data_IF_402216673154
#
_entry.id   IF_402216673154
#
_cell.length_a   1.000
_cell.length_b   1.000
_cell.length_c   1.000
_cell.angle_alpha   90.00
_cell.angle_beta   90.00
_cell.angle_gamma   90.00
#
_symmetry.space_group_name_H-M   'P 1'
#
loop_
_entity.id
_entity.type
_entity.pdbx_description
1 polymer ?
#
# COMPACT_ATOMS: atom_id res chain seq x y z
N UNK A 1 -19.72 22.60 12.66
CA UNK A 1 -19.47 22.03 11.66
C UNK A 1 -20.33 21.32 10.98
N UNK A 2 -20.03 21.70 9.24
CA UNK A 2 -21.09 20.75 8.22
C UNK A 2 -20.05 19.86 7.80
N UNK A 3 -20.56 18.80 7.48
CA UNK A 3 -20.42 17.05 6.85
C UNK A 3 -21.35 17.07 5.86
N UNK A 4 -20.51 17.34 4.55
CA UNK A 4 -21.33 17.24 3.25
C UNK A 4 -21.15 15.82 2.45
N UNK A 5 -21.67 15.10 1.97
CA UNK A 5 -21.73 13.87 1.34
C UNK A 5 -21.96 13.89 -0.49
N UNK A 6 -21.65 14.12 -1.37
CA UNK A 6 -21.88 14.36 -2.90
C UNK A 6 -21.13 13.27 -3.38
N UNK A 7 -21.73 12.39 -4.39
CA UNK A 7 -21.02 11.46 -5.11
C UNK A 7 -20.49 12.22 -6.39
N UNK A 8 -19.38 11.66 -6.80
CA UNK A 8 -18.85 11.60 -8.13
C UNK A 8 -19.56 11.60 -9.18
N UNK A 9 -19.64 12.32 -9.92
CA UNK A 9 -20.61 12.12 -11.83
C UNK A 9 -22.08 11.37 -11.20
N UNK A 10 -22.61 11.75 -10.66
CA UNK A 10 -24.13 11.31 -10.31
C UNK A 10 -25.29 12.11 -9.57
N UNK A 11 -26.77 12.58 -9.97
CA UNK A 11 -27.64 13.31 -9.33
C UNK A 11 -28.19 13.13 -8.40
N UNK A 12 -28.18 11.71 -7.53
CA UNK A 12 -28.50 11.05 -6.96
C UNK A 12 -28.59 10.66 -5.74
N UNK A 13 -29.05 11.03 -4.45
CA UNK A 13 -28.73 10.88 -2.92
C UNK A 13 -27.76 11.50 -2.15
N UNK A 14 -28.25 12.99 -1.65
CA UNK A 14 -27.55 13.73 -0.89
C UNK A 14 -27.98 13.17 0.68
N UNK A 15 -27.20 12.75 1.39
CA UNK A 15 -27.41 12.95 2.92
C UNK A 15 -26.30 14.15 3.44
N UNK A 16 -26.82 15.10 4.08
CA UNK A 16 -26.45 16.33 4.63
C UNK A 16 -26.28 15.99 6.05
N UNK A 17 -25.05 16.37 7.13
CA UNK A 17 -24.87 16.19 8.37
C UNK A 17 -24.61 17.58 8.96
N UNK A 18 -25.38 17.68 10.22
CA UNK A 18 -24.82 19.49 10.42
C UNK A 18 -24.80 18.70 12.19
N UNK A 19 -23.61 19.39 12.72
CA UNK A 19 -22.90 19.59 14.26
C UNK A 19 -22.26 20.15 14.57
N UNK A 20 -23.01 20.59 15.72
CA UNK A 20 -22.13 21.79 16.64
C UNK A 20 -20.82 21.38 17.17
N UNK A 21 -19.85 21.91 17.08
CA UNK A 21 -18.49 22.01 18.03
C UNK A 21 -18.74 22.44 19.01
N UNK A 22 -18.29 22.08 20.25
CA UNK A 22 -18.50 23.00 21.54
C UNK A 22 -17.04 23.34 21.54
N UNK A 23 -16.82 24.90 22.09
CA UNK A 23 -15.77 25.10 22.18
C UNK A 23 -14.77 24.40 22.95
N UNK A 24 -14.80 23.80 23.56
CA UNK A 24 -14.27 23.35 24.47
C UNK A 24 -13.42 21.41 24.03
N UNK A 25 -14.06 21.28 22.89
CA UNK A 25 -13.72 20.43 22.15
C UNK A 25 -12.48 20.14 20.76
N UNK A 26 -11.18 19.83 20.99
CA UNK A 26 -10.45 20.21 19.84
C UNK A 26 -10.77 18.81 18.83
N UNK A 27 -11.38 17.23 18.96
CA UNK A 27 -12.00 16.40 18.59
C UNK A 27 -12.95 16.15 18.49
N UNK A 28 -13.98 16.06 17.25
CA UNK A 28 -15.15 15.66 16.82
C UNK A 28 -15.30 14.48 15.87
N UNK A 29 -16.29 13.70 16.72
CA UNK A 29 -16.77 12.72 15.80
C UNK A 29 -18.14 12.47 15.22
N UNK A 30 -18.09 12.58 14.00
CA UNK A 30 -19.25 12.27 13.34
C UNK A 30 -20.08 11.18 13.49
N UNK A 31 -21.60 11.38 13.64
CA UNK A 31 -22.05 10.02 13.66
C UNK A 31 -22.24 9.55 12.16
N UNK A 32 -22.19 8.16 12.17
CA UNK A 32 -21.80 7.81 10.53
C UNK A 32 -22.85 8.13 9.45
N UNK A 33 -22.38 8.38 8.23
CA UNK A 33 -23.07 8.93 7.41
C UNK A 33 -23.91 7.61 6.51
N UNK A 34 -25.31 7.94 6.86
CA UNK A 34 -25.73 6.34 5.81
C UNK A 34 -25.70 7.17 3.94
N UNK A 35 -25.22 6.42 3.54
CA UNK A 35 -25.44 6.16 2.30
C UNK A 35 -26.67 5.51 1.45
N UNK A 36 -27.69 5.77 0.72
CA UNK A 36 -28.66 4.80 0.34
C UNK A 36 -28.25 3.83 -1.03
N UNK A 37 -27.99 2.71 -1.48
CA UNK A 37 -27.61 1.74 -2.49
C UNK A 37 -26.61 2.42 -2.64
N UNK A 38 -25.60 2.08 -1.94
CA UNK A 38 -23.96 3.17 -2.40
C UNK A 38 -23.71 1.62 -3.46
N UNK A 39 -22.64 2.40 -4.18
CA UNK A 39 -22.47 1.74 -5.24
C UNK A 39 -20.97 1.70 -5.12
N UNK A 40 -20.15 0.25 -5.41
CA UNK A 40 -18.63 -0.38 -3.98
C UNK A 40 -17.60 -0.33 -5.43
N UNK A 41 -16.83 0.34 -5.10
CA UNK A 41 -15.41 0.43 -5.41
C UNK A 41 -14.75 -1.04 -5.80
N UNK A 42 -14.48 -1.33 -7.21
CA UNK A 42 -14.04 -2.56 -7.54
C UNK A 42 -12.00 -2.22 -8.46
N UNK A 43 -11.57 -3.26 -8.47
CA UNK A 43 -10.60 -3.22 -8.94
C UNK A 43 -10.60 -3.30 -10.47
N UNK A 44 -9.96 -2.92 -11.60
CA UNK A 44 -10.19 -2.61 -12.89
C UNK A 44 -10.14 -4.06 -13.50
N UNK A 45 -10.22 -4.70 -13.07
CA UNK A 45 -10.27 -7.04 -13.23
C UNK A 45 -11.43 -7.04 -12.99
N UNK A 46 -11.92 -6.51 -12.08
CA UNK A 46 -13.49 -7.13 -11.77
C UNK A 46 -14.28 -5.94 -11.64
N UNK A 47 -14.59 -4.86 -12.36
CA UNK A 47 -15.12 -3.53 -12.51
C UNK A 47 -15.95 -4.01 -14.46
N UNK A 48 -17.08 -3.45 -14.88
CA UNK A 48 -17.40 -3.75 -15.76
C UNK A 48 -17.37 -2.22 -16.59
N UNK A 49 -16.63 -1.06 -15.63
CA UNK A 49 -16.65 0.09 -16.12
C UNK A 49 -15.15 0.85 -15.50
N UNK A 50 -14.74 1.34 -16.97
CA UNK A 50 -13.40 1.93 -16.76
C UNK A 50 -13.04 3.02 -15.38
N UNK A 51 -14.12 3.49 -14.84
CA UNK A 51 -14.02 4.63 -13.67
C UNK A 51 -14.56 3.66 -12.35
N UNK A 52 -13.62 4.19 -11.93
CA UNK A 52 -14.63 3.59 -9.95
C UNK A 52 -15.15 4.89 -9.31
N UNK A 53 -16.19 4.35 -8.71
CA UNK A 53 -17.08 4.96 -8.31
C UNK A 53 -16.25 5.59 -6.79
N UNK A 54 -16.08 6.63 -6.84
CA UNK A 54 -15.30 7.92 -5.75
C UNK A 54 -16.48 8.33 -4.85
N UNK A 55 -16.71 8.76 -4.05
CA UNK A 55 -17.42 9.64 -3.36
C UNK A 55 -16.73 10.91 -2.38
N UNK A 56 -17.71 12.39 -2.26
CA UNK A 56 -16.70 13.65 -2.23
C UNK A 56 -17.31 14.10 -0.92
N UNK A 57 -16.28 13.23 -0.08
CA UNK A 57 -17.11 13.73 1.45
C UNK A 57 -16.72 15.39 1.48
N UNK A 58 -17.20 16.51 1.87
CA UNK A 58 -16.96 17.66 2.16
C UNK A 58 -17.20 18.46 3.39
N UNK A 59 -16.08 18.32 4.31
CA UNK A 59 -15.74 18.75 5.34
C UNK A 59 -15.59 20.31 5.64
N UNK A 60 -16.62 21.18 6.38
CA UNK A 60 -16.23 22.31 6.20
C UNK A 60 -16.72 22.94 7.80
N UNK A 61 -16.01 24.43 8.02
CA UNK A 61 -15.45 24.53 9.59
C UNK A 61 -16.67 25.87 8.86
N UNK A 62 -17.40 26.23 10.22
CA UNK A 62 -18.26 27.67 9.84
C UNK A 62 -18.05 28.71 11.30
N UNK A 63 -18.11 29.99 11.10
CA UNK A 63 -18.67 30.43 12.01
C UNK A 63 -20.13 31.24 11.91
N UNK A 64 -21.27 31.08 12.25
CA UNK A 64 -22.19 31.51 11.93
C UNK A 64 -22.38 31.19 10.23
N UNK A 65 -22.80 31.47 9.65
CA UNK A 65 -23.13 31.56 7.96
C UNK A 65 -21.50 31.60 7.11
N UNK A 66 -20.65 32.29 8.10
CA UNK A 66 -19.06 32.20 7.19
C UNK A 66 -18.53 30.91 7.15
N UNK A 67 -17.70 29.97 5.72
CA UNK A 67 -17.03 28.97 6.20
C UNK A 67 -15.78 29.56 6.15
N UNK A 68 -14.89 29.31 7.37
CA UNK A 68 -14.04 29.54 7.25
C UNK A 68 -12.55 28.42 7.52
N UNK A 69 -13.17 27.66 6.90
CA UNK A 69 -12.36 26.55 6.63
C UNK A 69 -12.63 25.14 6.17
N UNK A 70 -12.19 24.42 5.09
CA UNK A 70 -12.99 23.00 4.77
C UNK A 70 -11.80 22.04 4.25
N UNK A 71 -11.96 20.43 3.79
CA UNK A 71 -11.50 20.07 3.27
C UNK A 71 -12.12 19.30 2.47
N UNK A 72 -12.34 18.67 1.20
CA UNK A 72 -12.65 17.43 0.38
C UNK A 72 -11.87 15.94 -0.08
N UNK A 73 -12.45 15.35 0.33
CA UNK A 73 -11.50 14.09 0.28
C UNK A 73 -12.44 13.09 -0.50
N UNK A 74 -11.81 12.06 -1.60
CA UNK A 74 -12.57 11.28 -2.00
C UNK A 74 -12.43 10.02 -1.48
N UNK A 75 -13.85 9.04 -1.15
CA UNK A 75 -13.85 7.41 -0.84
C UNK A 75 -14.30 6.92 -1.45
N UNK A 76 -13.84 6.04 -1.88
CA UNK A 76 -14.74 4.65 -2.04
C UNK A 76 -15.19 3.67 -1.36
N UNK A 77 -16.39 3.13 -1.52
CA UNK A 77 -16.89 1.78 -0.65
C UNK A 77 -16.73 0.68 -1.18
N UNK A 78 -15.97 0.12 -0.34
CA UNK A 78 -15.47 -1.41 -0.48
C UNK A 78 -15.12 -2.02 0.99
N UNK A 79 -15.94 -3.83 0.55
CA UNK A 79 -15.57 -4.43 1.37
C UNK A 79 -13.76 -5.10 1.17
N UNK A 80 -12.83 -4.84 1.68
CA UNK A 80 -11.60 -5.37 1.64
C UNK A 80 -11.20 -6.80 2.75
N UNK A 81 -10.74 -7.91 2.34
CA UNK A 81 -10.50 -8.62 3.67
C UNK A 81 -8.95 -9.17 3.39
N UNK A 82 -8.14 -8.54 4.22
CA UNK A 82 -6.95 -9.56 3.55
C UNK A 82 -6.88 -10.80 4.54
N UNK A 83 -6.88 -12.01 4.17
CA UNK A 83 -7.07 -13.29 4.72
C UNK A 83 -5.59 -13.71 4.92
N UNK A 84 -4.83 -13.88 6.39
CA UNK A 84 -3.64 -14.63 6.55
C UNK A 84 -3.84 -15.26 7.41
N UNK A 85 -5.44 -16.42 7.84
CA UNK A 85 -5.91 -17.12 8.91
C UNK A 85 -5.04 -18.75 8.52
N UNK A 86 -4.68 -19.07 9.30
CA UNK A 86 -4.19 -20.20 9.61
C UNK A 86 -4.95 -20.97 8.14
N UNK A 87 -4.18 -22.63 7.54
CA UNK A 87 -5.18 -23.71 6.92
C UNK A 87 -4.75 -24.54 7.07
N UNK A 88 -4.82 -26.22 6.67
CA UNK A 88 -4.68 -27.14 6.77
C UNK A 88 -3.25 -27.43 6.40
N UNK A 89 -2.72 -26.29 5.12
CA UNK A 89 -1.47 -27.00 4.62
C UNK A 89 -0.50 -25.31 5.44
N UNK A 90 -0.55 -24.41 6.16
CA UNK A 90 0.04 -23.67 6.55
C UNK A 90 -0.67 -22.35 6.76
N UNK A 91 -0.72 -21.27 6.16
CA UNK A 91 -1.08 -20.09 6.36
C UNK A 91 -1.42 -18.59 5.34
N UNK A 92 -2.98 -18.63 4.89
CA UNK A 92 -3.09 -17.63 3.83
C UNK A 92 -2.55 -16.90 3.38
N UNK A 93 -2.48 -16.41 2.42
CA UNK A 93 -2.48 -14.83 2.10
C UNK A 93 -2.97 -14.62 0.66
N UNK A 94 -4.40 -14.10 1.19
CA UNK A 94 -5.32 -13.53 0.00
C UNK A 94 -6.02 -12.43 0.07
N UNK A 95 -6.35 -11.73 -0.95
CA UNK A 95 -7.24 -10.66 -0.83
C UNK A 95 -8.88 -11.35 -1.30
N UNK A 96 -10.02 -10.53 -0.91
CA UNK A 96 -11.42 -10.62 -1.24
C UNK A 96 -12.03 -9.66 -1.43
N UNK A 97 -12.36 -9.11 -1.73
CA UNK A 97 -12.96 -7.79 -2.31
C UNK A 97 -14.14 -7.66 -2.54
N UNK A 98 -15.19 -7.20 -1.64
CA UNK A 98 -16.76 -7.07 -1.52
C UNK A 98 -17.06 -8.53 -1.73
N UNK A 99 -16.55 -9.35 -1.05
CA UNK A 99 -17.09 -11.11 -1.21
C UNK A 99 -16.13 -12.07 -2.24
N UNK A 100 -15.52 -11.23 -3.50
CA UNK A 100 -14.89 -12.31 -4.69
C UNK A 100 -13.41 -12.23 -4.27
N UNK A 101 -13.21 -13.10 -4.31
CA UNK A 101 -11.54 -13.13 -4.30
C UNK A 101 -10.94 -12.76 -5.07
N UNK A 102 -9.41 -12.61 -4.96
CA UNK A 102 -8.70 -11.67 -6.06
C UNK A 102 -7.27 -12.54 -6.13
N UNK A 103 -7.19 -13.00 -7.49
CA UNK A 103 -5.64 -13.02 -8.03
C UNK A 103 -5.15 -11.98 -8.20
N UNK A 104 -3.95 -11.67 -7.28
CA UNK A 104 -3.05 -10.11 -6.90
C UNK A 104 -2.23 -10.33 -8.74
N UNK A 105 -2.01 -9.54 -9.47
CA UNK A 105 -1.31 -9.34 -10.72
C UNK A 105 -0.37 -8.00 -10.22
N UNK A 106 0.94 -8.07 -10.19
CA UNK A 106 1.48 -6.71 -9.80
C UNK A 106 2.35 -6.62 -10.19
N UNK A 107 3.17 -5.28 -9.61
CA UNK A 107 4.77 -5.61 -9.59
C UNK A 107 5.32 -4.69 -8.39
N UNK A 108 6.47 -4.39 -8.21
CA UNK A 108 7.30 -3.71 -7.20
C UNK A 108 7.13 -2.53 -8.26
N UNK A 109 6.80 -1.27 -7.36
CA UNK A 109 7.37 0.03 -7.74
C UNK A 109 8.45 0.94 -7.31
N UNK A 110 8.80 1.47 -8.03
CA UNK A 110 10.51 2.68 -7.89
C UNK A 110 9.82 3.68 -8.58
N UNK A 111 9.82 5.31 -7.84
CA UNK A 111 9.53 6.14 -8.22
C UNK A 111 10.27 6.69 -9.88
N UNK A 112 9.35 7.07 -11.21
CA UNK A 112 10.01 6.84 -12.42
C UNK A 112 10.83 7.73 -12.62
N UNK A 113 11.32 9.09 -11.58
CA UNK A 113 12.62 9.62 -11.56
C UNK A 113 13.24 9.85 -10.09
N UNK A 114 14.38 10.33 -10.31
CA UNK A 114 15.63 10.30 -9.36
C UNK A 114 14.95 11.85 -9.06
N UNK A 115 15.40 12.30 -9.84
CA UNK A 115 15.18 13.82 -9.56
C UNK A 115 14.20 14.71 -9.55
N UNK A 116 13.08 14.42 -9.98
CA UNK A 116 11.70 14.82 -9.81
C UNK A 116 10.65 13.28 -9.83
N UNK A 117 10.93 12.68 -8.28
CA UNK A 117 10.13 11.83 -8.03
C UNK A 117 8.73 12.06 -8.02
N UNK A 118 8.18 13.13 -8.10
CA UNK A 118 6.77 13.66 -8.15
C UNK A 118 6.37 14.03 -10.01
N UNK A 119 7.13 13.86 -10.60
CA UNK A 119 6.16 13.99 -11.96
C UNK A 119 4.88 12.84 -12.29
N UNK A 120 4.12 14.16 -12.42
CA UNK A 120 2.59 13.86 -12.41
C UNK A 120 2.63 12.80 -14.17
N UNK A 121 3.04 13.32 -15.04
CA UNK A 121 3.71 12.86 -16.72
C UNK A 121 4.01 11.83 -16.63
N UNK A 122 5.05 11.24 -16.06
CA UNK A 122 5.58 10.11 -16.05
C UNK A 122 4.85 9.12 -15.37
N UNK A 123 4.31 9.43 -13.99
CA UNK A 123 3.62 9.01 -13.10
C UNK A 123 2.52 8.18 -13.69
N UNK A 124 1.38 9.06 -14.29
CA UNK A 124 0.24 8.95 -15.15
C UNK A 124 0.79 7.93 -16.16
N UNK A 125 1.97 8.06 -16.81
CA UNK A 125 1.80 6.65 -17.75
C UNK A 125 2.46 5.64 -17.31
N UNK A 126 3.16 5.59 -16.07
CA UNK A 126 3.75 4.30 -16.13
C UNK A 126 1.87 3.58 -15.27
N UNK A 127 1.38 4.67 -14.81
CA UNK A 127 -0.05 3.79 -14.19
C UNK A 127 -0.86 3.14 -15.42
N UNK A 128 -0.73 3.96 -16.30
CA UNK A 128 -1.19 3.33 -17.94
C UNK A 128 -0.38 1.98 -18.36
N UNK A 129 0.60 1.96 -17.88
CA UNK A 129 1.57 0.66 -18.51
C UNK A 129 1.24 -0.20 -17.27
N UNK A 130 1.00 -0.15 -16.03
CA UNK A 130 0.27 -1.23 -15.43
C UNK A 130 -1.48 -2.14 -15.62
N UNK A 131 -2.11 -0.70 -16.27
CA UNK A 131 -3.71 -0.93 -16.65
C UNK A 131 -3.21 -1.74 -18.06
N UNK A 132 -2.20 -1.52 -18.87
CA UNK A 132 -2.07 -2.10 -20.41
C UNK A 132 -1.41 -3.66 -19.73
N UNK A 133 -1.11 -3.34 -19.00
CA UNK A 133 -0.58 -5.35 -18.37
C UNK A 133 -1.32 -5.71 -17.61
N UNK A 134 -2.55 -5.81 -17.65
CA UNK A 134 -3.45 -6.19 -16.65
C UNK A 134 -3.37 -6.80 -15.26
N UNK A 135 -2.46 -5.52 -14.65
CA UNK A 135 -2.10 -5.80 -13.28
C UNK A 135 -3.63 -4.96 -12.49
N UNK A 136 -3.30 -5.35 -11.02
CA UNK A 136 -4.41 -4.90 -10.03
C UNK A 136 -3.88 -4.31 -9.15
N UNK A 137 -2.39 -4.54 -8.54
CA UNK A 137 -1.55 -4.38 -7.60
C UNK A 137 -0.28 -3.43 -7.94
N UNK A 138 -0.02 -2.63 -7.20
CA UNK A 138 1.04 -1.86 -7.08
C UNK A 138 1.72 -1.91 -5.71
N UNK A 139 2.86 -2.52 -5.68
CA UNK A 139 3.96 -2.46 -4.25
C UNK A 139 4.80 -1.51 -4.36
N UNK A 140 4.33 -0.15 -3.74
CA UNK A 140 6.02 0.47 -3.06
C UNK A 140 7.13 0.49 -2.04
N UNK A 141 7.57 -0.29 -2.79
CA UNK A 141 8.59 -0.85 -1.75
C UNK A 141 9.34 -0.24 -0.88
N UNK A 142 10.00 -0.52 0.49
CA UNK A 142 10.41 0.20 1.75
C UNK A 142 11.72 1.21 1.10
N UNK A 143 12.50 0.38 -0.16
CA UNK A 143 13.34 1.63 -0.86
C UNK A 143 12.68 2.75 -1.38
N UNK A 144 11.26 3.07 -1.51
CA UNK A 144 10.97 4.20 -2.31
C UNK A 144 10.03 5.21 -1.55
N UNK A 145 9.55 5.03 -0.57
CA UNK A 145 9.30 5.88 0.60
C UNK A 145 7.52 6.18 0.06
N UNK A 146 7.68 7.51 0.40
CA UNK A 146 5.13 7.85 0.22
C UNK A 146 5.19 8.31 -1.02
N UNK A 147 4.29 8.61 -2.12
CA UNK A 147 3.97 8.69 -3.02
C UNK A 147 3.29 10.04 -2.63
N UNK A 148 2.99 11.28 -3.36
CA UNK A 148 2.12 12.30 -3.16
C UNK A 148 0.16 11.99 -3.21
N UNK A 149 -0.23 12.53 -3.36
CA UNK A 149 -1.89 12.42 -3.51
C UNK A 149 -2.20 12.06 -4.71
N UNK A 150 -1.48 12.79 -5.39
CA UNK A 150 -1.83 12.22 -7.14
C UNK A 150 -1.50 10.88 -7.56
N UNK A 151 -0.33 10.19 -6.82
CA UNK A 151 -0.53 8.56 -7.01
C UNK A 151 -2.00 8.50 -6.43
N UNK A 152 -1.73 8.36 -5.77
CA UNK A 152 -3.00 7.42 -4.68
C UNK A 152 -4.55 7.86 -5.44
N UNK A 153 -5.14 8.75 -5.54
CA UNK A 153 -6.46 9.57 -6.38
C UNK A 153 -6.02 8.98 -7.78
N UNK A 154 -4.75 8.61 -8.65
CA UNK A 154 -4.87 8.26 -10.19
C UNK A 154 -5.38 6.36 -9.58
N UNK A 155 -4.66 5.46 -8.57
CA UNK A 155 -4.67 4.13 -8.41
C UNK A 155 -6.22 3.86 -7.76
N UNK A 156 -6.95 5.22 -6.92
CA UNK A 156 -8.41 5.20 -6.79
C UNK A 156 -9.36 4.89 -7.76
N UNK A 157 -8.93 6.15 -9.13
CA UNK A 157 -9.60 6.41 -10.03
C UNK A 157 -9.91 5.20 -11.07
N UNK A 158 -8.55 4.23 -10.94
CA UNK A 158 -8.06 3.06 -12.40
C UNK A 158 -8.41 2.17 -11.56
N UNK A 159 -8.58 2.21 -10.20
CA UNK A 159 -9.21 0.55 -9.54
C UNK A 159 -7.83 -0.23 -9.44
N UNK A 160 -6.54 0.32 -9.34
CA UNK A 160 -5.35 -0.44 -8.94
C UNK A 160 -5.21 -0.21 -7.34
N UNK A 161 -4.89 -1.56 -6.74
CA UNK A 161 -4.68 -1.72 -5.31
C UNK A 161 -3.41 -1.43 -4.85
N UNK A 162 -3.21 -0.50 -3.76
CA UNK A 162 -1.40 0.08 -3.64
C UNK A 162 -1.54 -1.26 -2.45
N UNK A 163 -0.21 -1.56 -2.28
CA UNK A 163 0.38 -2.34 -0.99
C UNK A 163 1.79 -1.21 -0.63
N UNK A 164 1.87 -0.44 0.70
CA UNK A 164 2.19 0.16 0.64
C UNK A 164 3.51 -0.06 2.08
N UNK A 165 5.10 -0.41 2.19
CA UNK A 165 5.66 -0.94 3.21
C UNK A 165 5.72 1.16 3.30
N UNK A 166 6.48 0.66 5.10
CA UNK A 166 7.07 1.84 5.64
C UNK A 166 8.08 1.83 4.71
N UNK A 167 8.84 3.31 4.93
CA UNK A 167 10.20 3.59 3.78
C UNK A 167 11.44 2.44 4.81
N UNK A 168 11.46 1.41 5.16
CA UNK A 168 12.39 0.57 5.97
C UNK A 168 13.23 -0.58 4.78
N UNK A 169 13.99 -0.75 4.34
CA UNK A 169 14.54 -1.91 3.50
C UNK A 169 16.09 -2.41 3.95
N UNK A 170 16.24 -3.40 3.41
CA UNK A 170 17.84 -3.80 3.42
C UNK A 170 18.72 -3.11 4.36
N UNK A 171 18.45 -3.00 5.24
CA UNK A 171 19.32 -1.99 6.25
C UNK A 171 19.38 -2.20 7.94
N UNK A 172 19.77 -2.19 9.07
CA UNK A 172 20.03 -1.16 10.42
C UNK A 172 19.79 0.04 10.03
N UNK A 173 18.23 0.05 10.93
CA UNK A 173 18.18 1.70 11.37
C UNK A 173 18.45 1.66 12.65
N UNK A 174 18.72 3.14 13.28
CA UNK A 174 18.85 3.11 14.74
C UNK A 174 17.58 3.25 15.58
N UNK A 175 17.00 1.97 15.61
CA UNK A 175 16.01 2.03 16.24
C UNK A 175 15.76 2.16 17.58
N UNK A 176 17.46 1.87 18.09
CA UNK A 176 17.58 1.65 19.85
C UNK A 176 17.78 3.62 20.23
N UNK A 177 17.46 4.47 19.46
CA UNK A 177 17.77 6.02 19.58
C UNK A 177 16.29 6.47 19.77
N UNK A 178 15.89 7.05 21.01
CA UNK A 178 14.50 7.41 21.26
C UNK A 178 14.27 8.62 20.07
N UNK A 179 14.83 9.69 20.30
CA UNK A 179 14.86 10.71 19.55
C UNK A 179 14.38 10.23 17.53
N UNK A 180 15.17 9.18 17.00
CA UNK A 180 15.05 8.76 15.73
C UNK A 180 13.12 7.48 16.14
N UNK A 181 13.37 6.97 17.04
CA UNK A 181 12.02 6.06 17.43
C UNK A 181 10.84 7.29 17.71
N UNK A 182 10.88 8.21 17.97
CA UNK A 182 10.00 8.84 18.61
C UNK A 182 9.53 9.79 16.79
N UNK A 183 10.26 10.17 16.40
CA UNK A 183 10.29 10.69 14.83
C UNK A 183 9.53 9.61 14.17
N UNK A 184 10.34 8.85 14.00
CA UNK A 184 9.69 7.48 13.13
C UNK A 184 8.38 7.23 13.02
N UNK A 185 7.82 7.20 14.62
CA UNK A 185 6.35 6.67 15.44
C UNK A 185 5.41 7.99 14.63
N UNK A 186 5.91 9.44 15.04
CA UNK A 186 5.20 10.26 14.38
C UNK A 186 5.09 10.10 12.78
N UNK A 187 6.04 9.92 11.93
CA UNK A 187 5.78 9.72 10.37
C UNK A 187 4.52 8.84 10.16
N UNK A 188 5.10 7.77 11.01
CA UNK A 188 4.18 6.33 10.46
C UNK A 188 2.75 6.86 10.94
N UNK A 189 2.29 7.33 12.15
CA UNK A 189 1.19 8.02 12.31
C UNK A 189 0.37 9.17 11.69
N UNK A 190 1.31 10.25 10.75
CA UNK A 190 0.60 11.02 10.02
C UNK A 190 0.18 10.46 8.61
N UNK A 191 1.44 9.28 8.08
CA UNK A 191 0.78 8.74 6.64
C UNK A 191 -0.01 7.89 6.82
N UNK A 192 -0.34 7.22 8.39
CA UNK A 192 -1.22 6.46 8.08
C UNK A 192 -2.72 7.01 7.94
N UNK A 193 -2.80 7.97 8.94
CA UNK A 193 -3.89 8.80 8.78
C UNK A 193 -4.13 9.72 7.43
N UNK A 194 -2.96 9.58 6.84
CA UNK A 194 -3.35 10.79 5.16
C UNK A 194 -3.24 9.69 4.52
N UNK A 195 -3.54 7.96 4.49
CA UNK A 195 -3.44 7.67 3.33
C UNK A 195 -4.57 6.23 3.42
N UNK A 196 -5.28 6.19 4.57
CA UNK A 196 -6.32 5.43 5.22
C UNK A 196 -7.80 5.12 4.49
N UNK A 197 -7.91 6.89 3.50
CA UNK A 197 -9.39 6.78 3.56
C UNK A 197 -8.90 6.32 1.73
N UNK A 198 -8.31 5.69 0.95
CA UNK A 198 -8.10 5.39 -0.35
C UNK A 198 -8.66 4.10 -0.74
N UNK A 199 -9.64 3.97 -1.42
CA UNK A 199 -9.94 2.92 -1.47
C UNK A 199 -8.97 1.68 -2.05
N UNK A 200 -8.23 2.12 -2.59
CA UNK A 200 -6.61 1.42 -3.27
C UNK A 200 -6.02 1.12 -2.34
N UNK A 201 -5.98 1.48 -0.82
CA UNK A 201 -5.13 1.43 0.15
C UNK A 201 -5.07 -0.20 0.33
N UNK A 202 -4.59 -0.88 -0.30
CA UNK A 202 -4.87 -2.77 0.61
C UNK A 202 -4.18 -3.04 1.53
N UNK A 203 -2.88 -2.71 1.54
CA UNK A 203 -1.75 -3.08 2.66
C UNK A 203 -0.95 -2.22 3.10
N UNK A 204 -0.82 -2.20 4.76
CA UNK A 204 0.33 -1.77 5.01
C UNK A 204 1.34 -2.66 5.58
N UNK A 205 2.79 -2.32 5.08
CA UNK A 205 3.57 -3.81 5.34
C UNK A 205 4.68 -2.71 5.97
N UNK A 206 5.48 -3.15 7.31
CA UNK A 206 6.37 -2.45 8.31
C UNK A 206 7.72 -2.25 7.48
N UNK A 207 8.29 -3.49 6.85
CA UNK A 207 9.30 -3.36 6.36
C UNK A 207 9.66 -4.14 5.26
N UNK A 208 10.82 -4.10 4.14
CA UNK A 208 11.14 -4.54 3.23
C UNK A 208 12.57 -5.42 3.81
N UNK A 209 12.22 -6.46 3.91
CA UNK A 209 13.63 -7.70 4.21
C UNK A 209 14.67 -7.69 5.28
N UNK A 210 14.15 -6.82 6.25
CA UNK A 210 14.51 -6.78 7.27
C UNK A 210 14.60 -8.07 8.20
N UNK A 211 14.37 -8.69 8.59
CA UNK A 211 14.09 -10.03 9.23
C UNK A 211 15.42 -10.75 8.07
N UNK A 212 14.87 -11.04 6.83
CA UNK A 212 15.58 -12.13 6.00
C UNK A 212 17.06 -11.49 6.09
N UNK A 213 17.18 -10.40 6.02
CA UNK A 213 18.41 -9.68 5.85
C UNK A 213 19.20 -10.06 7.50
N UNK A 214 18.94 -9.79 8.28
CA UNK A 214 19.28 -10.34 9.66
C UNK A 214 19.54 -11.40 9.98
N UNK A 215 18.91 -12.25 9.29
CA UNK A 215 19.39 -13.98 9.36
C UNK A 215 20.26 -14.77 7.97
N UNK A 216 20.33 -13.80 7.18
CA UNK A 216 20.75 -14.62 6.17
C UNK A 216 22.00 -13.37 5.54
N UNK A 217 22.17 -12.19 5.78
CA UNK A 217 23.39 -11.36 5.17
C UNK A 217 24.27 -10.92 5.90
N UNK A 218 23.57 -10.45 7.47
CA UNK A 218 24.69 -10.03 8.40
C UNK A 218 24.59 -10.73 9.23
N UNK A 219 25.55 -10.82 9.42
CA UNK A 219 26.13 -11.86 10.98
C UNK A 219 25.81 -11.22 12.36
N UNK A 220 24.71 -10.12 12.16
CA UNK A 220 24.30 -9.57 13.83
C UNK A 220 22.70 -10.05 14.00
N UNK A 221 22.48 -10.99 14.19
CA UNK A 221 21.55 -11.61 15.06
C UNK A 221 20.85 -10.82 16.00
N UNK A 222 21.43 -9.75 16.67
CA UNK A 222 21.01 -9.00 17.57
C UNK A 222 20.31 -8.24 16.84
N UNK A 223 20.34 -7.33 16.04
CA UNK A 223 19.49 -6.55 15.13
C UNK A 223 17.88 -6.62 15.31
N UNK A 224 17.69 -7.91 15.41
CA UNK A 224 16.11 -8.06 15.31
C UNK A 224 15.62 -8.13 16.50
N UNK A 225 16.35 -8.40 17.85
CA UNK A 225 15.72 -7.88 19.18
C UNK A 225 15.42 -6.93 19.44
N UNK A 226 16.04 -5.84 18.60
CA UNK A 226 15.81 -4.39 18.55
C UNK A 226 14.66 -3.85 17.25
N UNK A 227 14.53 -4.70 16.24
CA UNK A 227 13.41 -4.32 15.18
C UNK A 227 11.96 -5.07 15.44
N UNK A 228 12.17 -5.94 16.01
CA UNK A 228 10.57 -7.00 15.90
C UNK A 228 9.80 -6.37 16.70
N UNK A 229 10.24 -5.42 17.92
CA UNK A 229 9.48 -5.03 18.66
C UNK A 229 8.91 -4.06 17.75
N UNK A 230 9.63 -3.38 17.24
CA UNK A 230 9.29 -1.51 16.68
C UNK A 230 8.26 -2.54 15.65
N UNK A 231 8.63 -3.25 14.44
CA UNK A 231 7.48 -3.73 13.14
C UNK A 231 6.04 -4.78 13.99
N UNK A 232 6.58 -5.19 14.97
CA UNK A 232 5.50 -6.56 15.69
C UNK A 232 4.66 -5.51 16.35
N UNK A 233 4.96 -4.75 16.88
CA UNK A 233 3.79 -4.42 18.23
C UNK A 233 3.88 -2.14 17.64
N UNK A 234 5.07 -2.00 18.07
CA UNK A 234 4.61 -0.85 17.89
C UNK A 234 3.99 -0.10 16.47
N UNK A 235 4.56 -0.24 15.47
CA UNK A 235 4.42 0.15 14.00
C UNK A 235 2.70 -0.34 13.75
N UNK A 236 2.80 -2.12 14.39
CA UNK A 236 1.08 -2.59 13.81
C UNK A 236 0.10 -1.81 14.87
N UNK A 237 0.18 -1.04 16.24
CA UNK A 237 -0.52 -0.45 16.69
C UNK A 237 -1.03 0.94 15.94
N UNK A 238 0.16 1.54 15.86
CA UNK A 238 -0.10 2.63 14.62
C UNK A 238 -1.08 2.39 14.16
N UNK A 239 -1.01 1.42 12.73
CA UNK A 239 -1.96 1.57 12.19
C UNK A 239 -3.41 0.80 12.43
N UNK A 240 -3.56 -0.38 13.27
CA UNK A 240 -4.80 -0.15 13.73
C UNK A 240 -5.47 0.65 14.90
N UNK A 241 -4.71 1.77 15.14
CA UNK A 241 -5.43 2.95 15.98
C UNK A 241 -5.60 3.78 14.72
N UNK A 242 -5.46 3.79 13.91
CA UNK A 242 -5.87 5.08 12.91
C UNK A 242 -5.94 4.69 11.55
N UNK A 243 -6.48 3.13 11.22
CA UNK A 243 -7.17 2.51 9.78
C UNK A 243 -7.64 1.17 10.44
N UNK A 244 -8.08 1.09 9.75
CA UNK A 244 -8.64 -0.72 9.33
C UNK A 244 -8.31 -1.33 8.34
N UNK A 245 -7.30 -0.60 7.70
CA UNK A 245 -6.24 -1.00 6.79
C UNK A 245 -5.51 -2.29 7.12
N UNK A 246 -5.71 -3.75 6.81
CA UNK A 246 -4.37 -4.55 6.87
C UNK A 246 -2.60 -4.13 6.97
N UNK A 247 -2.15 -5.15 7.98
CA UNK A 247 -1.08 -5.13 8.38
C UNK A 247 -0.15 -6.05 8.24
N UNK A 248 1.32 -6.12 7.80
CA UNK A 248 1.60 -7.38 7.67
C UNK A 248 3.01 -6.90 8.47
N UNK A 249 3.91 -7.00 9.42
CA UNK A 249 5.14 -6.67 10.05
C UNK A 249 7.03 -6.41 8.95
N UNK A 250 6.57 -7.59 7.83
CA UNK A 250 7.62 -7.20 6.99
C UNK A 250 7.24 -7.94 5.54
N UNK A 251 7.72 -7.85 4.06
CA UNK A 251 7.57 -8.81 3.42
C UNK A 251 9.34 -9.30 3.34
N UNK A 252 9.69 -10.19 2.82
CA UNK A 252 8.63 -11.37 3.05
C UNK A 252 8.00 -11.95 4.30
N UNK A 253 6.92 -12.18 4.73
CA UNK A 253 6.33 -12.69 6.06
C UNK A 253 6.35 -14.08 6.56
N UNK A 254 6.86 -14.99 5.59
CA UNK A 254 6.63 -16.15 5.85
C UNK A 254 8.27 -16.84 6.58
N UNK A 255 9.16 -15.65 6.81
CA UNK A 255 10.64 -15.80 7.45
C UNK A 255 10.28 -16.84 8.81
N UNK A 256 11.30 -17.43 9.14
CA UNK A 256 11.12 -18.05 10.24
C UNK A 256 12.74 -18.32 10.78
N UNK A 257 13.52 -17.44 12.08
CA UNK A 257 14.75 -17.53 12.44
C UNK A 257 15.16 -19.46 12.56
N UNK A 258 14.04 -19.87 12.43
CA UNK A 258 14.96 -21.21 12.83
C UNK A 258 15.41 -22.10 11.49
N UNK A 259 14.29 -21.59 10.78
CA UNK A 259 14.70 -22.27 9.18
C UNK A 259 14.16 -21.59 7.81
N UNK A 260 14.55 -20.19 8.04
CA UNK A 260 15.27 -20.02 6.88
C UNK A 260 14.17 -18.80 5.81
N UNK A 261 14.50 -18.57 4.64
CA UNK A 261 13.87 -17.76 3.91
C UNK A 261 12.62 -18.53 3.15
N UNK A 262 11.57 -17.73 3.57
CA UNK A 262 10.09 -17.93 2.73
C UNK A 262 10.02 -19.47 2.69
N UNK A 263 9.20 -20.04 3.03
CA UNK A 263 8.15 -21.34 2.95
C UNK A 263 7.21 -20.81 2.24
N UNK A 264 7.22 -22.01 1.45
CA UNK A 264 6.14 -21.56 0.17
C UNK A 264 4.88 -21.76 0.71
N UNK A 265 4.25 -22.01 1.80
CA UNK A 265 2.90 -22.55 2.39
C UNK A 265 3.11 -21.52 3.56
N UNK A 266 3.50 -20.59 3.94
CA UNK A 266 3.36 -19.09 4.72
C UNK A 266 3.32 -17.98 4.47
N UNK A 267 2.70 -17.11 4.46
CA UNK A 267 2.82 -15.63 4.13
C UNK A 267 3.23 -15.60 2.46
N UNK A 268 3.77 -14.39 2.14
CA UNK A 268 4.69 -14.28 1.20
C UNK A 268 6.27 -14.20 0.90
N UNK A 269 6.62 -14.78 -0.66
CA UNK A 269 7.93 -15.17 -0.56
C UNK A 269 8.52 -14.21 -1.41
N UNK A 270 9.92 -13.63 -1.84
CA UNK A 270 10.48 -13.35 -2.19
C UNK A 270 11.51 -14.74 -3.19
N UNK A 271 11.53 -14.38 -4.52
CA UNK A 271 12.12 -15.79 -5.12
C UNK A 271 13.29 -14.89 -6.04
N UNK A 272 14.17 -14.81 -5.78
CA UNK A 272 16.17 -14.25 -6.28
C UNK A 272 16.84 -15.38 -6.38
N UNK A 273 16.37 -16.29 -6.55
CA UNK A 273 17.28 -17.58 -6.57
C UNK A 273 17.55 -17.73 -8.40
N UNK A 274 16.82 -17.14 -9.14
CA UNK A 274 17.05 -16.92 -10.76
C UNK A 274 18.10 -15.66 -10.82
N UNK A 275 17.77 -14.89 -10.05
CA UNK A 275 18.98 -13.60 -9.91
C UNK A 275 19.96 -13.80 -9.42
N UNK A 276 20.10 -13.80 -8.62
CA UNK A 276 21.27 -13.92 -7.42
C UNK A 276 21.62 -15.37 -7.38
N UNK A 277 21.31 -16.33 -7.31
CA UNK A 277 21.33 -17.41 -7.30
C UNK A 277 21.57 -18.46 -8.37
N UNK A 278 21.73 -17.88 -9.40
CA UNK A 278 21.92 -18.43 -10.77
C UNK A 278 21.14 -19.57 -10.88
N UNK A 279 20.03 -19.94 -10.98
CA UNK A 279 19.07 -20.97 -10.90
C UNK A 279 18.42 -20.42 -12.48
N UNK A 280 18.33 -21.66 -12.75
CA UNK A 280 17.60 -21.81 -14.42
C UNK A 280 16.18 -21.26 -14.39
N UNK A 281 15.27 -20.68 -15.29
CA UNK A 281 14.11 -20.01 -15.15
C UNK A 281 13.33 -20.78 -15.04
N UNK A 282 13.23 -21.99 -15.45
CA UNK A 282 12.73 -23.35 -14.99
C UNK A 282 12.44 -23.88 -13.41
N UNK A 283 12.94 -22.64 -12.35
CA UNK A 283 13.27 -22.54 -11.17
C UNK A 283 11.49 -21.98 -10.60
N UNK A 284 11.26 -21.15 -11.40
CA UNK A 284 9.92 -20.80 -11.00
C UNK A 284 8.81 -22.03 -10.80
N UNK A 285 8.67 -22.92 -11.76
CA UNK A 285 7.99 -23.85 -11.92
C UNK A 285 7.95 -24.92 -10.95
N UNK A 286 8.82 -24.63 -10.03
CA UNK A 286 9.12 -25.29 -8.80
C UNK A 286 8.81 -24.79 -7.74
N UNK A 287 8.29 -23.52 -7.51
CA UNK A 287 8.12 -22.55 -6.56
C UNK A 287 6.72 -22.43 -6.66
N UNK A 288 6.29 -22.42 -5.58
CA UNK A 288 4.07 -22.10 -5.20
C UNK A 288 4.12 -21.51 -3.85
N UNK A 289 4.66 -20.78 -3.79
CA UNK A 289 4.01 -19.53 -3.00
C UNK A 289 3.09 -19.18 -2.65
N UNK A 290 2.59 -19.14 -1.23
CA UNK A 290 0.64 -18.07 -1.28
C UNK A 290 1.00 -17.29 -2.38
N UNK A 291 1.71 -16.03 -1.72
CA UNK A 291 2.02 -14.98 -2.82
C UNK A 291 3.47 -14.88 -2.61
N UNK A 292 3.90 -14.81 -4.15
CA UNK A 292 5.18 -14.22 -4.67
C UNK A 292 5.13 -12.46 -4.65
N UNK A 293 5.46 -11.79 -3.63
CA UNK A 293 5.65 -10.57 -3.51
C UNK A 293 7.14 -10.19 -3.98
N UNK A 294 8.33 -10.59 -4.29
CA UNK A 294 8.73 -10.33 -5.15
C UNK A 294 9.83 -11.13 -6.03
N UNK A 295 9.99 -11.57 -7.47
CA UNK A 295 10.50 -12.51 -7.93
C UNK A 295 10.98 -11.49 -9.52
N UNK A 296 11.59 -12.65 -10.21
CA UNK A 296 12.33 -11.81 -11.36
C UNK A 296 13.46 -12.27 -12.07
N UNK A 297 13.99 -11.45 -12.69
CA UNK A 297 15.43 -11.31 -13.66
C UNK A 297 15.29 -10.23 -14.20
N UNK A 298 16.84 -9.49 -14.20
CA UNK A 298 16.97 -8.21 -14.70
C UNK A 298 17.40 -8.32 -16.10
N UNK A 299 16.27 -7.77 -16.87
CA UNK A 299 16.13 -7.78 -18.29
C UNK A 299 17.41 -6.51 -18.94
N UNK A 300 17.90 -6.83 -20.41
CA UNK A 300 18.23 -5.77 -20.93
C UNK A 300 16.92 -4.28 -21.16
N UNK A 301 17.31 -3.60 -21.30
CA UNK A 301 16.19 -2.59 -22.33
C UNK A 301 15.92 -3.06 -23.68
N UNK A 302 14.49 -2.26 -24.36
CA UNK A 302 14.76 -2.69 -25.38
C UNK A 302 15.44 -1.70 -26.23
N UNK A 303 16.45 -2.52 -27.69
CA UNK A 303 17.15 -1.71 -28.16
C UNK A 303 17.46 -0.67 -28.59
N UNK A 304 15.75 0.07 -29.02
CA UNK A 304 15.73 1.33 -28.89
C UNK A 304 16.02 2.33 -28.02
N UNK A 305 15.88 1.57 -26.59
CA UNK A 305 16.17 2.56 -25.44
C UNK A 305 17.58 2.45 -25.05
N UNK A 306 18.27 1.24 -25.50
CA UNK A 306 19.54 0.93 -25.35
C UNK A 306 20.17 1.85 -25.69
N UNK A 307 19.94 2.26 -27.69
CA UNK A 307 20.36 3.15 -28.49
C UNK A 307 20.46 4.70 -27.64
N UNK A 308 18.87 5.07 -27.08
CA UNK A 308 18.66 6.24 -26.57
C UNK A 308 19.89 6.51 -25.55
N UNK A 309 20.32 5.49 -24.33
CA UNK A 309 20.92 5.71 -23.60
C UNK A 309 22.55 5.94 -24.03
N UNK A 310 22.84 4.98 -24.73
CA UNK A 310 24.12 5.20 -25.40
C UNK A 310 24.84 5.89 -26.15
N UNK A 311 23.97 6.30 -27.16
CA UNK A 311 23.96 7.37 -28.07
C UNK A 311 23.68 6.52 -29.27
N UNK A 312 24.00 6.98 -30.82
CA UNK A 312 23.93 6.32 -31.92
C UNK A 312 25.28 5.53 -32.33
N UNK A 313 26.17 6.16 -31.41
CA UNK A 313 28.25 5.46 -31.85
C UNK A 313 28.53 4.37 -31.48
N UNK A 314 27.32 3.42 -30.96
CA UNK A 314 27.83 2.24 -30.35
C UNK A 314 27.06 0.89 -31.25
#
# INVERSE_FOLDING_TARGET
MTARVERYNTTDDFSTFFSVLSPDKSEFNAKGIEIKNPKLWWTRDLSDKPEQPLYEVVVSLSRGDEIVDGKIVKIGLRDLVFDNSPDEIGKNFRFTLNGVPLFIKGANYVPPDVTDVFDRKKCSRLLSDVEFMNMNMIRIFGGSGYENEFFYDECDKRGILVWQDFPFACQGYPLFLPAFMENVKKEAEYQVKRLHFHPSLALFCGNNEIEAMSVNWMFFSRYIDVAEPFFYYDLKKIVQENSDVAYIPGSPSGVSYMFGYAADNVGDAHIWAVWHGMKPATYFKKRLPRFASEFGMMSLPSENSTKKILGDDE
#
